data_IF_588326390838
#
_entry.id   IF_588326390838
#
_cell.length_a   1.000
_cell.length_b   1.000
_cell.length_c   1.000
_cell.angle_alpha   90.00
_cell.angle_beta   90.00
_cell.angle_gamma   90.00
#
_symmetry.space_group_name_H-M   'P 1'
#
loop_
_entity.id
_entity.type
_entity.pdbx_description
1 polymer ?
#
# COMPACT_ATOMS: atom_id res chain seq x y z
N UNK A 1 25.36 11.69 -8.58
CA UNK A 1 24.03 11.99 -7.76
C UNK A 1 23.36 11.13 -7.61
N UNK A 2 22.99 9.80 -6.62
CA UNK A 2 22.54 8.63 -6.84
C UNK A 2 21.33 9.23 -6.99
N UNK A 3 20.31 8.73 -8.00
CA UNK A 3 18.91 9.15 -7.77
C UNK A 3 18.59 7.73 -6.80
N UNK A 4 18.36 7.96 -5.88
CA UNK A 4 17.51 7.13 -5.12
C UNK A 4 16.36 6.31 -5.56
N UNK A 5 16.16 5.16 -6.29
CA UNK A 5 15.28 4.33 -6.96
C UNK A 5 13.64 4.61 -6.22
N UNK A 6 12.92 4.47 -6.59
CA UNK A 6 11.69 5.18 -5.61
C UNK A 6 10.83 3.99 -5.32
N UNK A 7 9.87 4.11 -4.56
CA UNK A 7 9.08 2.93 -4.53
C UNK A 7 8.50 2.43 -6.21
N UNK A 8 7.70 1.43 -6.48
CA UNK A 8 7.23 0.70 -7.51
C UNK A 8 5.69 0.87 -7.50
N UNK A 9 4.72 1.68 -8.46
CA UNK A 9 3.40 1.33 -8.38
C UNK A 9 2.86 0.84 -9.54
N UNK A 10 1.84 0.08 -9.09
CA UNK A 10 0.87 -0.49 -10.69
C UNK A 10 -0.17 0.32 -10.44
N UNK A 11 -1.07 0.88 -11.32
CA UNK A 11 -2.31 1.32 -10.96
C UNK A 11 -3.47 0.73 -11.81
N UNK A 12 -3.91 0.32 -11.35
CA UNK A 12 -5.58 -0.56 -11.53
C UNK A 12 -6.72 0.34 -11.64
N UNK A 13 -7.15 0.65 -12.95
CA UNK A 13 -8.59 1.73 -13.34
C UNK A 13 -9.23 0.26 -14.34
N UNK A 14 -8.77 -0.51 -14.63
CA UNK A 14 -9.46 -1.72 -15.89
C UNK A 14 -10.78 -2.34 -14.92
N UNK A 15 -11.87 -2.50 -15.01
CA UNK A 15 -12.84 -3.40 -13.89
C UNK A 15 -13.00 -4.62 -14.10
N UNK A 16 -12.27 -5.21 -15.15
CA UNK A 16 -12.21 -6.37 -15.09
C UNK A 16 -10.95 -7.25 -14.12
N UNK A 17 -9.58 -6.41 -14.75
CA UNK A 17 -8.79 -6.51 -13.37
C UNK A 17 -9.11 -6.05 -12.16
N UNK A 18 -9.61 -5.74 -12.01
CA UNK A 18 -10.75 -5.06 -10.33
C UNK A 18 -11.21 -6.07 -9.66
N UNK A 19 -12.05 -6.27 -11.02
CA UNK A 19 -12.76 -8.03 -10.22
C UNK A 19 -12.17 -9.19 -9.69
N UNK A 20 -11.13 -9.31 -10.60
CA UNK A 20 -10.55 -10.39 -9.94
C UNK A 20 -9.89 -10.58 -9.01
N UNK A 21 -9.67 -9.49 -8.16
CA UNK A 21 -9.01 -9.48 -6.37
C UNK A 21 -9.88 -9.24 -5.39
N UNK A 22 -9.54 -10.54 -5.10
CA UNK A 22 -10.49 -11.34 -3.85
C UNK A 22 -10.44 -10.18 -2.73
N UNK A 23 -9.30 -9.16 -2.07
CA UNK A 23 -9.64 -8.08 -1.47
C UNK A 23 -10.45 -6.67 -1.33
N UNK A 24 -11.21 -6.99 -2.58
CA UNK A 24 -12.04 -5.73 -3.30
C UNK A 24 -13.26 -6.25 -2.50
N UNK A 25 -13.79 -5.81 -1.48
CA UNK A 25 -15.39 -6.15 -1.05
C UNK A 25 -16.10 -5.29 -1.45
N UNK A 26 -15.57 -4.13 -2.07
CA UNK A 26 -16.69 -3.17 -2.47
C UNK A 26 -16.12 -2.50 -3.63
N UNK A 27 -17.03 -2.70 -5.11
CA UNK A 27 -16.19 -2.06 -6.35
C UNK A 27 -15.50 -0.79 -6.40
N UNK A 28 -14.08 -0.55 -6.39
CA UNK A 28 -13.64 0.29 -5.67
C UNK A 28 -13.10 0.70 -7.50
N UNK A 29 -13.74 2.23 -8.00
CA UNK A 29 -13.12 2.42 -9.13
C UNK A 29 -11.80 2.33 -9.12
N UNK A 30 -10.73 2.46 -8.43
CA UNK A 30 -9.13 2.62 -8.58
C UNK A 30 -8.94 1.48 -7.72
N UNK A 31 -7.43 1.26 -7.58
CA UNK A 31 -6.74 0.25 -7.03
C UNK A 31 -5.26 0.59 -7.56
N UNK A 32 -4.27 1.06 -6.57
CA UNK A 32 -2.85 1.19 -6.40
C UNK A 32 -2.06 -0.21 -5.60
N UNK A 33 -1.47 -0.98 -6.12
CA UNK A 33 -0.12 -1.34 -5.83
C UNK A 33 1.09 -0.75 -5.52
N UNK A 34 1.59 -0.85 -4.28
CA UNK A 34 2.73 -0.59 -3.64
C UNK A 34 3.68 -1.67 -4.01
N UNK A 35 4.76 -1.20 -4.44
CA UNK A 35 5.73 -2.53 -4.81
C UNK A 35 7.37 -2.22 -4.86
N UNK A 36 7.85 -3.21 -3.82
CA UNK A 36 9.42 -3.08 -3.61
C UNK A 36 9.85 -4.12 -4.64
N UNK A 37 11.15 -3.47 -4.92
CA UNK A 37 12.31 -3.39 -5.95
C UNK A 37 13.12 -4.50 -4.94
N UNK A 38 13.77 -5.54 -4.62
CA UNK A 38 14.13 -6.16 -4.05
C UNK A 38 15.84 -6.46 -4.55
N UNK A 39 15.48 -5.87 -5.92
CA UNK A 39 17.30 -5.53 -6.29
C UNK A 39 17.96 -4.23 -5.74
N UNK A 40 17.21 -3.31 -5.37
CA UNK A 40 17.78 -2.29 -4.39
C UNK A 40 19.38 -2.64 -3.42
N UNK A 41 19.96 -2.01 -3.77
CA UNK A 41 21.23 -1.94 -2.78
C UNK A 41 20.88 -1.76 -1.19
N UNK A 42 19.63 -1.28 -0.82
CA UNK A 42 19.51 -0.52 -0.04
C UNK A 42 18.74 -2.17 1.34
N UNK A 43 19.03 -2.10 2.62
CA UNK A 43 18.58 -3.00 3.63
C UNK A 43 17.23 -3.65 2.78
N UNK A 44 16.56 -5.05 3.25
CA UNK A 44 14.96 -5.10 3.00
C UNK A 44 14.49 -4.80 4.32
N UNK A 45 14.49 -4.36 5.30
CA UNK A 45 13.68 -3.23 6.14
C UNK A 45 13.30 -2.31 5.60
N UNK A 46 14.46 -1.33 4.92
CA UNK A 46 15.02 0.20 4.52
C UNK A 46 13.68 0.17 3.10
N UNK A 47 13.60 -0.88 2.43
CA UNK A 47 12.94 -1.02 1.35
C UNK A 47 11.03 -1.05 1.81
N UNK A 48 11.09 -1.98 2.61
CA UNK A 48 9.52 -1.84 3.26
C UNK A 48 9.39 -0.57 3.93
N UNK A 49 10.01 -0.17 4.93
CA UNK A 49 9.73 1.24 5.40
C UNK A 49 9.89 2.02 4.27
N UNK A 50 10.62 2.15 3.35
CA UNK A 50 10.27 3.37 2.27
C UNK A 50 8.41 3.07 1.14
N UNK A 51 8.65 1.99 1.24
CA UNK A 51 7.51 1.53 0.59
C UNK A 51 5.53 1.87 1.75
N UNK A 52 6.43 1.36 2.78
CA UNK A 52 5.20 1.46 3.84
C UNK A 52 5.00 3.50 4.03
N UNK A 53 6.20 4.08 3.93
CA UNK A 53 6.06 5.41 4.64
C UNK A 53 5.32 6.32 3.18
N UNK A 54 5.43 5.59 1.81
CA UNK A 54 4.65 6.13 0.22
C UNK A 54 3.39 5.59 0.45
N UNK A 55 3.30 4.34 0.85
CA UNK A 55 1.73 3.87 1.28
C UNK A 55 0.97 4.85 2.07
N UNK A 56 1.55 5.45 3.31
CA UNK A 56 0.67 6.51 3.63
C UNK A 56 0.71 7.65 3.17
N UNK A 57 1.33 8.12 2.63
CA UNK A 57 1.86 9.49 2.01
C UNK A 57 0.62 9.47 0.88
N UNK A 58 0.19 7.94 0.19
CA UNK A 58 -1.15 7.81 -0.76
C UNK A 58 -2.73 7.81 -0.31
N UNK A 59 -2.62 7.13 0.88
CA UNK A 59 -3.74 7.52 1.97
C UNK A 59 -3.95 8.82 2.26
N UNK A 60 -3.03 9.83 3.06
CA UNK A 60 -3.73 11.18 3.15
C UNK A 60 -3.80 11.91 2.08
N UNK A 61 -3.16 11.62 0.79
CA UNK A 61 -3.55 12.52 -0.49
C UNK A 61 -4.89 12.10 -0.93
N UNK A 62 -5.06 10.83 -0.65
CA UNK A 62 -6.20 10.02 -0.94
C UNK A 62 -7.54 11.11 -0.11
N UNK A 63 -7.48 11.28 0.94
CA UNK A 63 -8.05 11.30 2.17
C UNK A 63 -8.38 13.02 1.83
N UNK A 64 -6.86 13.90 1.69
CA UNK A 64 -7.19 15.49 1.19
C UNK A 64 -7.90 15.51 0.03
N UNK A 65 -7.74 14.71 -0.72
CA UNK A 65 -8.82 15.18 -2.33
C UNK A 65 -10.35 14.42 -1.80
N UNK A 66 -10.70 14.38 -0.50
CA UNK A 66 -11.94 14.27 -0.21
C UNK A 66 -12.47 12.43 -1.00
N UNK A 67 -11.07 11.63 -1.08
CA UNK A 67 -11.64 10.35 -1.54
C UNK A 67 -11.47 9.35 -0.39
N UNK A 68 -11.73 8.56 -0.14
CA UNK A 68 -12.22 7.13 0.79
C UNK A 68 -10.35 6.34 0.18
N UNK A 69 -9.92 5.89 1.09
CA UNK A 69 -8.86 4.96 0.67
C UNK A 69 -8.55 4.15 1.73
N UNK A 70 -8.12 2.36 1.38
CA UNK A 70 -7.85 1.52 2.71
C UNK A 70 -6.22 1.22 2.41
N UNK A 71 -5.69 0.83 3.16
CA UNK A 71 -4.58 -0.27 2.55
C UNK A 71 -5.01 -1.65 3.26
N UNK A 72 -4.59 -2.44 2.12
CA UNK A 72 -4.33 -4.02 2.50
C UNK A 72 -3.37 -4.71 2.41
N UNK A 73 -2.49 -5.29 3.73
CA UNK A 73 -1.65 -5.71 3.87
C UNK A 73 -1.41 -6.79 2.67
N UNK A 74 -0.13 -6.77 2.39
CA UNK A 74 0.33 -8.23 1.23
C UNK A 74 1.38 -8.68 1.43
N UNK A 75 2.74 -7.93 1.84
CA UNK A 75 3.63 -8.20 2.69
C UNK A 75 3.30 -8.55 3.90
N UNK A 76 4.26 -9.28 4.71
CA UNK A 76 5.38 -10.75 3.99
C UNK A 76 4.45 -12.00 3.58
N UNK A 77 2.96 -12.14 3.70
CA UNK A 77 2.55 -13.08 3.03
C UNK A 77 2.72 -13.25 1.58
N UNK A 78 3.06 -15.12 1.69
CA UNK A 78 4.20 -15.23 0.51
C UNK A 78 2.70 -15.97 -0.50
N UNK A 79 1.33 -16.20 -0.51
CA UNK A 79 0.29 -16.60 -0.92
C UNK A 79 0.04 -15.26 -1.55
N UNK A 80 -0.57 -14.00 -0.91
CA UNK A 80 -0.97 -13.33 -1.20
C UNK A 80 0.27 -12.45 -2.44
N UNK A 81 1.71 -12.34 -2.31
CA UNK A 81 2.72 -11.86 -2.73
C UNK A 81 2.31 -12.64 -4.00
N UNK A 82 3.02 -14.16 -4.20
CA UNK A 82 2.55 -14.83 -5.68
C UNK A 82 1.35 -14.72 -6.45
N UNK A 83 -0.11 -14.63 -5.72
CA UNK A 83 -1.13 -13.99 -6.52
C UNK A 83 -0.90 -12.86 -7.24
N UNK A 84 -0.59 -11.67 -6.68
CA UNK A 84 -0.37 -10.86 -7.38
C UNK A 84 0.96 -10.48 -8.51
N UNK A 85 1.87 -11.60 -7.72
CA UNK A 85 3.13 -11.65 -8.76
C UNK A 85 2.40 -12.44 -10.12
N UNK A 86 1.94 -13.22 -10.13
CA UNK A 86 1.10 -14.08 -11.48
C UNK A 86 -0.13 -13.22 -12.03
N UNK A 87 -0.86 -12.77 -11.39
CA UNK A 87 -1.99 -11.81 -11.82
C UNK A 87 -1.17 -10.82 -13.05
N UNK A 88 -0.34 -9.81 -12.24
CA UNK A 88 0.36 -8.73 -13.20
C UNK A 88 1.58 -9.22 -13.75
N UNK A 89 1.59 -10.19 -14.15
CA UNK A 89 3.28 -11.02 -14.33
C UNK A 89 4.67 -10.19 -13.65
N UNK A 90 4.73 -10.19 -12.41
CA UNK A 90 5.74 -9.34 -12.21
C UNK A 90 7.32 -9.53 -12.44
N UNK A 91 8.10 -9.03 -12.82
CA UNK A 91 9.33 -9.44 -12.88
C UNK A 91 10.41 -9.86 -11.76
N UNK A 92 10.99 -10.82 -12.10
CA UNK A 92 12.31 -11.19 -10.67
C UNK A 92 12.58 -9.96 -9.77
N UNK A 93 12.29 -10.48 -8.64
CA UNK A 93 12.88 -9.27 -7.43
C UNK A 93 11.86 -8.04 -7.37
N UNK A 94 10.58 -7.67 -8.06
CA UNK A 94 10.20 -7.29 -8.05
C UNK A 94 8.52 -7.73 -7.00
N UNK A 95 8.37 -7.13 -5.60
CA UNK A 95 7.00 -7.83 -5.07
C UNK A 95 6.55 -6.83 -3.70
N UNK A 96 4.86 -7.02 -4.24
CA UNK A 96 3.96 -6.23 -3.85
C UNK A 96 4.07 -5.99 -1.94
N UNK A 97 4.15 -4.78 -1.70
CA UNK A 97 4.12 -4.39 -0.18
C UNK A 97 2.39 -4.53 0.13
N UNK A 98 1.91 -4.00 -0.12
CA UNK A 98 0.54 -3.08 -0.36
C UNK A 98 -0.52 -3.11 -1.40
N UNK A 99 -2.06 -3.61 -1.13
CA UNK A 99 -2.93 -2.83 -2.07
C UNK A 99 -3.66 -2.11 -1.41
N UNK A 100 -3.97 -1.06 -2.49
CA UNK A 100 -4.67 0.52 -1.80
C UNK A 100 -5.53 0.62 -2.72
N UNK A 101 -6.85 0.12 -2.31
CA UNK A 101 -8.11 0.89 -3.00
C UNK A 101 -8.32 2.32 -2.73
N UNK A 102 -9.17 2.72 -3.57
CA UNK A 102 -9.74 4.27 -3.50
C UNK A 102 -10.86 4.41 -4.54
N UNK A 103 -12.09 5.13 -3.57
CA UNK A 103 -12.69 5.78 -4.29
C UNK A 103 -13.68 6.69 -4.06
N UNK A 104 -14.85 7.56 -4.49
CA UNK A 104 -16.01 8.23 -3.34
C UNK A 104 -16.17 7.79 -2.19
N UNK A 105 -16.26 7.83 -1.38
CA UNK A 105 -16.59 7.23 -0.01
C UNK A 105 -17.93 7.20 0.33
N UNK A 106 -18.85 6.45 0.65
CA UNK A 106 -20.00 5.90 0.79
C UNK A 106 -20.44 6.66 2.12
N UNK A 107 -19.73 6.38 2.93
CA UNK A 107 -19.64 7.11 4.43
C UNK A 107 -18.54 7.67 4.98
N UNK A 108 -18.67 8.81 5.28
CA UNK A 108 -17.21 9.31 6.28
C UNK A 108 -17.44 9.16 7.50
N UNK A 109 -16.66 8.29 8.16
CA UNK A 109 -16.77 7.92 9.15
C UNK A 109 -15.98 9.32 9.90
N UNK A 110 -16.38 9.61 11.26
CA UNK A 110 -15.93 10.82 12.26
C UNK A 110 -14.17 10.39 12.23
N UNK A 111 -12.91 11.21 12.73
CA UNK A 111 -12.01 10.54 12.98
C UNK A 111 -12.40 9.78 14.36
N UNK A 112 -10.95 9.11 14.39
CA UNK A 112 -10.88 8.34 15.71
C UNK A 112 -9.61 8.72 16.40
N UNK A 113 -9.61 8.88 18.09
CA UNK A 113 -8.90 9.21 18.64
C UNK A 113 -8.12 7.75 19.05
N UNK A 114 -6.82 8.03 18.60
CA UNK A 114 -6.10 6.76 18.69
C UNK A 114 -4.97 6.81 19.94
N UNK A 115 -4.74 8.13 20.63
CA UNK A 115 -4.24 8.38 21.61
C UNK A 115 -3.99 7.91 22.63
N UNK A 116 -2.72 7.06 23.18
CA UNK A 116 -2.50 6.31 24.53
C UNK A 116 -1.13 6.58 24.88
N UNK A 117 -1.83 7.85 26.00
CA UNK A 117 -0.55 7.84 26.72
C UNK A 117 0.15 7.09 27.61
N UNK A 118 -0.37 5.42 27.82
CA UNK A 118 1.00 4.64 28.03
C UNK A 118 1.72 4.07 26.84
N UNK A 119 2.02 4.35 25.49
CA UNK A 119 2.89 4.56 24.59
C UNK A 119 3.66 5.70 24.63
N UNK A 120 3.72 6.78 25.61
CA UNK A 120 4.57 7.87 25.80
C UNK A 120 5.46 7.48 26.45
N UNK A 121 6.62 7.13 26.20
CA UNK A 121 7.47 7.08 26.97
C UNK A 121 8.73 8.33 27.26
N UNK A 122 9.55 8.83 28.50
CA UNK A 122 9.88 10.10 28.42
C UNK A 122 11.77 9.87 28.82
N UNK A 123 12.56 9.76 28.07
CA UNK A 123 13.95 9.93 28.36
C UNK A 123 14.43 8.33 28.72
N UNK A 124 13.50 6.98 28.29
CA UNK A 124 13.78 5.71 28.40
C UNK A 124 12.43 5.18 27.86
N UNK A 125 12.71 3.72 27.60
CA UNK A 125 11.26 3.29 27.33
C UNK A 125 10.61 2.74 29.20
#
# INVERSE_FOLDING_TARGET
>A
MNQRKKPGFIVIDDPEILSRIPAISTPAPLAILVCIDLRRPESPDLRVQACAAATENLLLAAHALGLGAVWTAVYPDPDLMLGFTNLFSLPDGIVVLALVTIGYPAVRPPPEDRYREDRVHHNGW
#
